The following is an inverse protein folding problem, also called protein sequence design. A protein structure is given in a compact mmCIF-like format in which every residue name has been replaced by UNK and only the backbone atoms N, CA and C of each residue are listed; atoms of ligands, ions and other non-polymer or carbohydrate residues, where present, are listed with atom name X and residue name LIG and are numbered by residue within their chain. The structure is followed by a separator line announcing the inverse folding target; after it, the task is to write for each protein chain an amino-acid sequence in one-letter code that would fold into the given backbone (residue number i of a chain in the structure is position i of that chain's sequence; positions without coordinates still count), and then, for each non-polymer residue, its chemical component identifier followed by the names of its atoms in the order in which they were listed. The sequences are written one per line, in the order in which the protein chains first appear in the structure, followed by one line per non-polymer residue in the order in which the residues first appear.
data_IF_135972731848
#
_entry.id   IF_135972731848
#
_cell.length_a   1.000
_cell.length_b   1.000
_cell.length_c   1.000
_cell.angle_alpha   90.00
_cell.angle_beta   90.00
_cell.angle_gamma   90.00
#
_symmetry.space_group_name_H-M   'P 1'
#
loop_
_entity.id
_entity.type
_entity.pdbx_description
1 polymer ?
#
# COMPACT_ATOMS: atom_id res chain seq x y z
N UNK A 1 -2.62 -21.59 44.54
CA UNK A 1 -1.81 -21.68 43.02
C UNK A 1 -2.13 -20.31 42.69
N UNK A 2 -1.90 -19.16 42.70
CA UNK A 2 -2.56 -18.09 42.24
C UNK A 2 -1.55 -16.94 42.32
N UNK A 3 -0.16 -16.91 41.50
CA UNK A 3 0.85 -16.31 41.66
C UNK A 3 1.97 -16.14 40.75
N UNK A 4 1.74 -17.21 39.54
CA UNK A 4 2.92 -17.62 38.49
C UNK A 4 2.06 -17.11 37.09
N UNK A 5 1.14 -16.03 36.35
CA UNK A 5 0.90 -15.73 35.34
C UNK A 5 0.87 -14.33 35.25
N UNK A 6 1.57 -13.68 34.99
CA UNK A 6 1.53 -12.10 34.52
C UNK A 6 2.08 -12.19 33.10
N UNK A 7 1.09 -12.06 32.13
CA UNK A 7 1.10 -11.67 30.82
C UNK A 7 2.01 -10.19 30.61
N UNK A 8 2.94 -10.76 29.33
CA UNK A 8 3.72 -9.34 29.06
C UNK A 8 2.47 -9.27 27.97
N UNK A 9 2.06 -8.11 28.21
CA UNK A 9 1.21 -7.18 27.28
C UNK A 9 2.07 -6.55 26.92
N UNK A 10 2.11 -6.92 25.60
CA UNK A 10 3.15 -5.52 24.76
C UNK A 10 2.25 -4.51 24.32
N UNK A 11 2.26 -3.31 25.38
CA UNK A 11 1.56 -1.77 24.96
C UNK A 11 2.06 -1.16 24.26
N UNK A 12 1.36 -1.13 23.17
CA UNK A 12 2.00 0.47 22.53
C UNK A 12 1.95 1.46 23.53
N UNK A 13 3.40 2.01 23.84
CA UNK A 13 3.30 3.55 24.12
C UNK A 13 3.19 4.33 22.64
N UNK A 14 1.78 5.01 22.41
CA UNK A 14 2.05 6.32 21.64
C UNK A 14 2.97 7.49 21.67
N UNK A 15 4.00 7.25 20.67
CA UNK A 15 4.76 8.27 20.57
C UNK A 15 4.33 9.47 21.08
N UNK A 16 3.25 9.89 21.30
CA UNK A 16 2.66 11.14 21.84
C UNK A 16 3.03 11.48 23.37
N UNK A 17 3.39 10.10 23.74
CA UNK A 17 3.59 10.56 25.32
C UNK A 17 4.99 10.08 25.90
N UNK A 18 5.50 9.80 24.61
CA UNK A 18 7.35 10.17 25.41
C UNK A 18 7.95 11.27 24.53
N UNK A 19 7.14 11.79 23.99
CA UNK A 19 7.48 13.34 23.31
C UNK A 19 6.83 14.68 24.90
N UNK A 20 6.18 14.51 25.39
CA UNK A 20 5.92 15.12 26.64
C UNK A 20 6.57 14.56 28.21
N UNK A 21 7.68 13.65 27.60
CA UNK A 21 8.43 13.37 28.89
C UNK A 21 9.75 14.22 28.95
N UNK A 22 10.52 14.64 27.43
CA UNK A 22 12.06 14.75 27.22
C UNK A 22 12.16 16.41 27.24
N UNK A 23 10.83 17.58 27.50
CA UNK A 23 11.20 18.88 27.54
C UNK A 23 11.25 19.73 28.58
N UNK A 24 12.34 19.24 29.23
CA UNK A 24 12.53 20.15 30.52
C UNK A 24 13.72 21.38 29.86
N UNK A 25 13.07 22.86 30.11
CA UNK A 25 13.92 23.39 29.34
C UNK A 25 15.07 24.15 30.40
N UNK A 26 16.28 24.11 30.07
CA UNK A 26 17.13 24.82 30.48
C UNK A 26 18.20 25.47 29.31
N UNK A 27 18.45 26.23 29.87
CA UNK A 27 20.04 27.02 28.50
C UNK A 27 21.05 26.59 28.77
N UNK A 28 22.04 26.91 27.76
CA UNK A 28 22.99 27.69 27.68
C UNK A 28 24.19 27.81 25.98
N UNK A 29 24.64 28.60 25.81
CA UNK A 29 25.38 29.74 24.58
C UNK A 29 26.29 28.74 24.20
N UNK A 30 26.35 28.60 23.24
CA UNK A 30 27.72 28.94 21.74
C UNK A 30 28.98 28.48 22.43
N UNK A 31 29.87 27.62 21.08
CA UNK A 31 30.47 28.68 20.19
C UNK A 31 31.33 27.78 18.83
N UNK A 32 31.72 28.11 17.75
CA UNK A 32 32.68 27.69 17.13
C UNK A 32 33.59 26.75 16.92
N UNK A 33 33.57 25.79 15.72
CA UNK A 33 34.90 25.92 15.16
C UNK A 33 35.75 24.67 15.15
N UNK A 34 36.35 24.19 13.96
CA UNK A 34 37.70 23.47 13.61
C UNK A 34 37.72 22.19 12.96
N UNK A 35 38.65 22.07 11.95
CA UNK A 35 39.09 21.09 10.84
C UNK A 35 39.69 19.87 11.45
N UNK A 36 40.15 19.18 11.32
CA UNK A 36 41.10 18.15 10.23
C UNK A 36 41.09 16.92 10.18
N UNK A 37 41.20 16.34 8.64
CA UNK A 37 41.56 14.79 8.27
C UNK A 37 42.47 14.24 9.03
N UNK A 38 42.77 12.81 9.71
CA UNK A 38 43.33 11.68 9.73
C UNK A 38 42.50 10.15 10.10
N UNK A 39 41.74 9.57 9.12
CA UNK A 39 41.35 8.31 9.49
C UNK A 39 40.75 7.44 8.34
N UNK A 40 41.11 8.04 7.11
CA UNK A 40 40.31 7.12 5.91
C UNK A 40 40.54 5.86 5.47
N UNK A 41 41.79 5.44 6.14
CA UNK A 41 41.46 3.50 5.77
C UNK A 41 41.01 2.87 7.18
N UNK A 42 41.15 3.15 8.35
CA UNK A 42 40.28 2.46 9.27
C UNK A 42 38.90 2.79 9.08
N UNK A 43 38.57 3.88 8.58
CA UNK A 43 37.18 4.23 7.81
C UNK A 43 36.41 3.29 7.24
N UNK A 44 36.88 2.61 6.07
CA UNK A 44 36.54 1.48 5.74
C UNK A 44 35.96 0.55 6.07
N UNK A 45 37.37 -0.04 6.88
CA UNK A 45 36.98 -1.49 7.11
C UNK A 45 35.49 -1.25 8.59
N UNK A 46 35.41 0.00 8.90
CA UNK A 46 34.74 0.32 10.37
C UNK A 46 33.01 0.46 9.38
N UNK A 47 33.20 1.30 8.30
CA UNK A 47 32.32 1.32 7.48
C UNK A 47 31.42 -0.06 7.29
N UNK A 48 32.25 -0.86 7.04
CA UNK A 48 31.73 -2.45 6.30
C UNK A 48 30.87 -3.22 7.21
N UNK A 49 32.04 -2.90 8.59
CA UNK A 49 31.11 -3.22 9.47
C UNK A 49 29.90 -3.01 10.33
N UNK A 50 30.03 -1.52 9.98
CA UNK A 50 29.15 -0.49 10.30
C UNK A 50 28.31 -0.74 9.61
N UNK A 51 28.28 -1.14 8.07
CA UNK A 51 26.85 -1.25 7.15
C UNK A 51 26.52 -2.54 7.52
N UNK A 52 26.79 -3.25 7.52
CA UNK A 52 26.78 -5.10 8.08
C UNK A 52 25.66 -4.71 9.64
N UNK A 53 26.33 -4.30 10.07
CA UNK A 53 25.66 -4.24 11.89
C UNK A 53 23.89 -3.09 11.33
N UNK A 54 24.59 -1.76 10.60
CA UNK A 54 23.26 -0.98 10.30
C UNK A 54 21.80 -2.27 9.71
N UNK A 55 22.88 -2.75 8.36
CA UNK A 55 21.57 -3.81 7.94
C UNK A 55 21.15 -5.12 8.77
N UNK A 56 22.09 -5.48 9.68
CA UNK A 56 21.54 -6.30 10.78
C UNK A 56 20.33 -5.72 11.79
N UNK A 57 20.59 -4.45 12.25
CA UNK A 57 19.98 -3.78 13.31
C UNK A 57 19.08 -2.65 12.32
N UNK A 58 18.67 -2.35 11.21
CA UNK A 58 17.12 -2.59 9.94
C UNK A 58 16.37 -3.56 9.81
N UNK A 59 17.29 -4.66 9.76
CA UNK A 59 16.48 -6.20 9.96
C UNK A 59 15.76 -6.45 11.22
N UNK A 60 16.33 -6.15 12.27
CA UNK A 60 15.35 -5.87 13.54
C UNK A 60 14.14 -5.43 13.68
N UNK A 61 14.21 -4.43 12.44
CA UNK A 61 12.51 -3.54 12.47
C UNK A 61 10.95 -4.37 11.91
N UNK A 62 11.78 -5.43 11.07
CA UNK A 62 10.30 -6.02 10.93
C UNK A 62 9.82 -7.14 12.10
N UNK A 63 9.70 -6.97 13.49
CA UNK A 63 9.74 -7.63 14.41
C UNK A 63 8.32 -6.82 15.09
N UNK A 64 7.83 -5.49 15.08
CA UNK A 64 7.47 -4.74 15.45
C UNK A 64 6.05 -4.75 15.41
N UNK A 65 5.07 -5.22 14.77
CA UNK A 65 3.73 -5.73 14.23
C UNK A 65 3.71 -7.20 14.52
N UNK A 66 4.05 -7.72 15.45
CA UNK A 66 3.80 -9.08 16.02
C UNK A 66 3.19 -8.47 17.53
N UNK A 67 1.62 -8.67 16.93
CA UNK A 67 0.64 -8.72 18.11
C UNK A 67 0.24 -10.61 18.41
N UNK A 68 0.07 -10.58 19.56
CA UNK A 68 -0.70 -11.47 20.53
C UNK A 68 -0.16 -12.17 21.65
N UNK A 69 -0.13 -13.64 21.98
CA UNK A 69 0.11 -14.37 23.16
C UNK A 69 1.22 -15.37 22.64
N UNK A 70 2.01 -16.11 23.69
CA UNK A 70 2.68 -16.85 23.49
C UNK A 70 2.74 -17.47 24.70
N UNK A 71 2.45 -18.57 25.01
CA UNK A 71 2.64 -19.68 26.38
C UNK A 71 3.94 -20.11 26.47
N UNK A 72 4.77 -19.77 27.72
CA UNK A 72 6.31 -19.62 27.45
C UNK A 72 6.80 -21.20 26.97
N UNK A 73 5.83 -21.98 27.15
CA UNK A 73 6.67 -23.49 26.83
C UNK A 73 6.42 -23.79 25.39
N UNK A 74 5.88 -22.44 24.68
CA UNK A 74 5.57 -22.65 23.01
C UNK A 74 6.22 -21.28 22.28
N UNK A 75 7.90 -20.28 23.31
CA UNK A 75 8.54 -19.90 22.68
C UNK A 75 8.72 -20.03 21.04
N UNK A 76 9.20 -20.93 21.30
CA UNK A 76 9.97 -21.94 19.96
C UNK A 76 8.76 -21.57 18.65
N UNK A 77 7.54 -21.36 18.58
CA UNK A 77 6.68 -21.16 17.95
C UNK A 77 6.39 -19.36 17.33
N UNK A 78 6.63 -18.86 18.02
CA UNK A 78 7.17 -17.15 18.06
C UNK A 78 8.12 -17.00 17.17
N UNK A 79 9.06 -17.90 17.63
CA UNK A 79 10.99 -17.55 16.84
C UNK A 79 10.56 -17.86 15.51
N UNK A 80 9.98 -19.46 15.01
CA UNK A 80 9.99 -19.89 14.09
C UNK A 80 9.38 -19.08 13.17
N UNK A 81 7.98 -18.50 13.69
CA UNK A 81 6.90 -17.31 12.41
C UNK A 81 8.11 -16.57 12.55
N UNK A 82 8.41 -15.56 13.79
CA UNK A 82 9.39 -14.26 13.16
C UNK A 82 10.24 -14.91 12.28
N UNK A 83 10.83 -16.31 12.35
CA UNK A 83 12.12 -16.66 10.92
C UNK A 83 11.15 -16.87 9.56
N UNK A 84 9.74 -16.99 9.50
CA UNK A 84 9.36 -16.95 8.39
C UNK A 84 9.19 -15.69 7.53
N UNK A 85 8.79 -14.57 8.33
CA UNK A 85 9.30 -13.15 8.32
C UNK A 85 10.63 -12.34 7.82
N UNK A 86 11.96 -13.01 8.37
CA UNK A 86 12.93 -12.80 8.48
C UNK A 86 13.56 -13.75 7.25
N UNK A 87 13.06 -14.89 7.06
CA UNK A 87 13.69 -15.58 5.78
C UNK A 87 12.88 -14.98 4.35
N UNK A 88 11.89 -14.21 4.59
CA UNK A 88 11.17 -13.61 3.12
C UNK A 88 9.84 -15.09 2.93
N UNK A 89 9.61 -15.59 3.56
CA UNK A 89 8.93 -16.84 3.22
C UNK A 89 7.29 -16.20 3.62
N UNK A 90 7.34 -15.58 4.43
CA UNK A 90 6.23 -14.66 4.77
C UNK A 90 6.59 -12.98 4.62
N UNK A 91 5.50 -12.34 3.40
CA UNK A 91 5.66 -11.17 3.27
C UNK A 91 4.44 -10.24 3.44
N UNK A 92 3.24 -10.76 3.30
CA UNK A 92 1.50 -9.72 3.68
C UNK A 92 0.98 -9.86 4.69
N UNK A 93 1.67 -10.32 5.76
CA UNK A 93 1.59 -10.70 6.80
C UNK A 93 0.75 -12.06 7.55
N UNK A 94 0.91 -12.83 8.47
CA UNK A 94 0.06 -14.13 8.73
C UNK A 94 -0.20 -14.48 9.95
N UNK A 95 -1.04 -14.88 10.77
CA UNK A 95 -2.04 -14.95 12.10
C UNK A 95 -1.51 -17.05 12.19
N UNK A 96 -1.29 -17.23 13.61
CA UNK A 96 -1.18 -18.48 13.60
C UNK A 96 -1.92 -18.16 15.20
N UNK A 97 -2.71 -19.43 15.40
CA UNK A 97 -3.79 -19.65 16.44
C UNK A 97 -3.43 -21.11 16.91
N UNK A 98 -3.56 -21.17 18.40
CA UNK A 98 -2.42 -22.66 18.78
C UNK A 98 -3.37 -23.54 19.83
N UNK A 99 -4.60 -23.87 20.28
CA UNK A 99 -5.19 -25.05 20.89
C UNK A 99 -4.79 -26.19 21.41
N UNK A 100 -4.70 -26.39 22.86
CA UNK A 100 -4.23 -27.39 23.45
C UNK A 100 -5.19 -27.70 24.87
N UNK A 101 -5.55 -28.91 24.32
CA UNK A 101 -6.93 -29.46 25.76
C UNK A 101 -8.03 -28.02 25.96
N UNK A 102 -8.37 -27.31 24.98
CA UNK A 102 -9.13 -26.56 25.26
C UNK A 102 -8.86 -24.97 25.19
N UNK A 103 -7.26 -24.98 25.58
CA UNK A 103 -6.79 -23.91 26.23
C UNK A 103 -5.75 -22.95 25.18
N UNK A 104 -6.02 -21.76 25.04
CA UNK A 104 -5.26 -21.64 23.36
C UNK A 104 -3.81 -21.19 24.30
N UNK A 105 -2.72 -21.41 24.07
CA UNK A 105 -1.64 -21.49 23.74
C UNK A 105 -0.63 -21.09 22.87
N UNK A 106 -0.83 -20.61 21.76
CA UNK A 106 -0.32 -19.63 20.90
C UNK A 106 -1.17 -18.68 20.10
N UNK A 107 -1.31 -17.46 19.80
CA UNK A 107 -1.82 -16.51 18.96
C UNK A 107 -1.24 -15.48 18.30
N UNK A 108 -0.58 -15.63 17.47
CA UNK A 108 0.31 -14.50 16.76
C UNK A 108 -0.35 -14.07 15.25
N UNK A 109 -0.14 -12.65 15.19
CA UNK A 109 -0.19 -12.03 13.99
C UNK A 109 0.57 -11.10 13.82
N UNK A 110 0.94 -10.97 12.61
CA UNK A 110 1.90 -10.22 12.09
C UNK A 110 0.60 -9.04 10.70
N UNK A 111 0.68 -7.85 11.56
CA UNK A 111 -0.43 -7.16 10.35
C UNK A 111 0.28 -6.15 9.82
N UNK A 112 0.97 -6.40 8.72
CA UNK A 112 1.66 -5.61 7.38
C UNK A 112 0.30 -5.07 6.40
N UNK A 113 -0.68 -4.05 7.41
CA UNK A 113 -1.81 -3.19 6.32
C UNK A 113 -1.27 -2.26 6.00
N UNK A 114 -2.03 -1.70 4.97
CA UNK A 114 -1.62 -0.72 4.37
C UNK A 114 -2.01 0.32 5.24
N UNK A 115 -2.83 0.28 6.26
CA UNK A 115 -3.06 1.84 7.12
C UNK A 115 -2.32 1.57 8.31
N UNK A 116 -1.11 1.47 8.01
CA UNK A 116 0.13 2.33 8.99
C UNK A 116 0.58 3.39 8.63
N UNK A 117 0.11 4.17 9.76
CA UNK A 117 1.24 5.69 9.57
C UNK A 117 2.84 5.94 9.40
N UNK A 118 3.32 4.63 9.71
CA UNK A 118 4.55 4.99 9.15
C UNK A 118 4.85 4.48 7.72
N UNK A 119 3.97 3.95 7.54
CA UNK A 119 4.20 3.27 5.75
C UNK A 119 3.44 4.49 4.95
N UNK A 120 2.32 5.33 5.38
CA UNK A 120 2.10 6.45 4.81
C UNK A 120 2.65 7.51 4.61
N UNK A 121 3.82 7.94 5.84
CA UNK A 121 5.10 8.84 5.62
C UNK A 121 5.59 8.21 3.90
N UNK A 122 6.34 6.97 3.83
CA UNK A 122 6.73 6.66 2.92
C UNK A 122 6.25 7.15 1.54
N UNK A 123 7.13 7.55 0.70
CA UNK A 123 6.96 7.75 -0.80
C UNK A 123 6.71 6.67 -1.91
N UNK A 124 6.03 5.76 -1.45
CA UNK A 124 5.15 4.73 -2.52
C UNK A 124 4.49 4.74 -3.57
N UNK A 125 4.93 5.50 -4.68
CA UNK A 125 3.72 5.83 -5.66
C UNK A 125 2.85 4.81 -5.83
N UNK A 126 3.68 3.26 -6.42
CA UNK A 126 3.07 2.47 -6.52
C UNK A 126 1.68 1.78 -6.16
N UNK A 127 2.12 2.10 -5.04
CA UNK A 127 1.24 1.28 -3.74
C UNK A 127 0.21 2.11 -2.49
N UNK A 128 0.90 3.31 -2.11
CA UNK A 128 0.43 3.87 -0.66
C UNK A 128 0.01 5.31 -1.41
N UNK A 129 -0.89 5.37 -2.50
CA UNK A 129 -1.65 7.00 -2.83
C UNK A 129 -2.93 6.38 -1.45
N UNK A 130 -3.26 7.57 -0.70
CA UNK A 130 -4.39 7.62 -0.11
C UNK A 130 -5.41 9.41 -0.74
N UNK A 131 -6.68 8.70 -1.20
CA UNK A 131 -7.52 9.72 -1.54
C UNK A 131 -8.78 9.38 -1.10
N UNK A 132 -9.53 10.00 -1.48
CA UNK A 132 -11.09 10.19 -1.73
C UNK A 132 -11.74 9.89 -3.20
N UNK A 133 -12.70 9.10 -3.56
CA UNK A 133 -13.37 9.18 -4.75
C UNK A 133 -13.35 10.47 -5.76
N UNK A 134 -14.22 11.56 -4.95
CA UNK A 134 -14.36 13.01 -5.58
C UNK A 134 -13.05 13.59 -5.98
N UNK A 135 -11.81 13.22 -5.32
CA UNK A 135 -10.85 14.12 -5.42
C UNK A 135 -10.10 13.34 -6.83
N UNK A 136 -9.94 12.11 -6.52
CA UNK A 136 -9.54 11.00 -7.16
C UNK A 136 -10.24 11.64 -8.92
N UNK A 137 -11.62 11.36 -9.09
CA UNK A 137 -12.31 11.60 -10.45
C UNK A 137 -12.04 13.47 -10.79
N UNK A 138 -12.07 14.12 -9.39
CA UNK A 138 -11.38 15.70 -9.95
C UNK A 138 -10.30 15.57 -10.51
N UNK A 139 -9.11 14.98 -9.90
CA UNK A 139 -7.63 14.98 -10.70
C UNK A 139 -7.50 14.89 -12.14
N UNK A 140 -8.61 13.48 -12.53
CA UNK A 140 -8.61 12.57 -13.96
C UNK A 140 -9.36 13.40 -14.96
N UNK A 141 -10.31 14.28 -14.14
CA UNK A 141 -11.16 15.36 -15.21
C UNK A 141 -10.31 16.42 -15.74
N UNK A 142 -9.62 17.48 -14.66
CA UNK A 142 -8.65 18.15 -15.22
C UNK A 142 -7.63 17.46 -16.04
N UNK A 143 -7.23 16.03 -16.32
CA UNK A 143 -5.75 15.79 -16.77
C UNK A 143 -7.22 15.81 -18.14
N UNK A 144 -8.52 14.67 -18.45
CA UNK A 144 -9.23 15.20 -19.79
C UNK A 144 -9.60 16.28 -20.36
N UNK A 145 -9.95 17.58 -19.53
CA UNK A 145 -10.20 18.62 -19.94
C UNK A 145 -8.75 19.40 -20.36
N UNK A 146 -7.83 19.19 -20.33
CA UNK A 146 -6.55 20.06 -20.75
C UNK A 146 -6.31 20.86 -20.15
N UNK A 147 -6.32 20.89 -18.69
CA UNK A 147 -5.82 21.73 -17.60
C UNK A 147 -4.61 21.11 -17.22
N UNK A 148 -4.01 19.88 -17.07
CA UNK A 148 -3.11 19.61 -16.77
C UNK A 148 -1.97 18.79 -17.48
N UNK A 149 -2.91 17.90 -18.44
CA UNK A 149 -1.63 17.75 -19.51
C UNK A 149 -2.57 18.40 -21.24
N UNK A 150 -2.02 18.65 -21.98
CA UNK A 150 -2.71 19.26 -23.46
C UNK A 150 -3.50 17.98 -24.00
N UNK A 151 -4.42 18.57 -24.61
CA UNK A 151 -5.17 17.61 -24.91
C UNK A 151 -4.80 16.58 -25.99
N UNK A 152 -3.92 16.89 -27.04
CA UNK A 152 -3.31 16.36 -28.08
C UNK A 152 -2.30 14.67 -27.13
N UNK A 153 -1.66 15.24 -25.90
CA UNK A 153 -1.35 14.34 -25.66
C UNK A 153 -2.20 13.34 -24.39
N UNK A 154 -3.11 13.83 -24.09
CA UNK A 154 -4.47 12.77 -23.18
C UNK A 154 -5.22 12.23 -24.76
N UNK A 155 -5.09 12.40 -25.77
CA UNK A 155 -5.39 11.58 -27.06
C UNK A 155 -4.78 10.42 -27.15
N UNK A 156 -3.73 10.27 -26.96
CA UNK A 156 -2.84 9.33 -27.19
C UNK A 156 -3.21 8.14 -26.24
N UNK A 157 -3.59 8.58 -24.73
CA UNK A 157 -4.13 7.35 -24.39
C UNK A 157 -5.39 6.77 -24.68
N UNK A 158 -6.00 6.91 -25.64
CA UNK A 158 -7.44 6.13 -25.94
C UNK A 158 -6.97 4.76 -26.14
N UNK A 159 -5.94 4.53 -27.07
CA UNK A 159 -5.70 2.74 -26.90
C UNK A 159 -4.00 2.69 -26.32
N UNK A 160 -4.42 1.12 -25.87
CA UNK A 160 -3.29 0.57 -25.26
C UNK A 160 -2.00 0.49 -26.32
N UNK A 161 -0.83 0.77 -25.75
CA UNK A 161 0.27 0.26 -26.47
C UNK A 161 0.25 -1.17 -26.84
N UNK A 162 0.00 -1.69 -25.43
CA UNK A 162 0.02 -3.13 -25.65
C UNK A 162 -1.55 -3.82 -25.32
N UNK A 163 -2.43 -4.30 -26.25
CA UNK A 163 -3.92 -4.39 -26.31
C UNK A 163 -3.74 -5.75 -26.30
N UNK A 164 -2.75 -7.15 -26.65
CA UNK A 164 -3.40 -8.38 -26.94
C UNK A 164 -2.41 -8.88 -25.95
N UNK A 165 -2.04 -10.24 -25.41
CA UNK A 165 -0.95 -11.21 -25.09
C UNK A 165 -1.33 -11.44 -23.58
N UNK A 166 -0.52 -12.06 -22.82
CA UNK A 166 -0.54 -12.34 -21.52
C UNK A 166 0.38 -11.54 -20.94
N UNK A 167 0.27 -10.53 -19.74
CA UNK A 167 1.13 -10.40 -18.83
C UNK A 167 1.83 -11.67 -18.44
N UNK A 168 3.76 -11.19 -18.07
CA UNK A 168 4.03 -12.70 -18.48
C UNK A 168 4.52 -12.58 -16.04
N UNK A 169 4.00 -12.06 -15.84
CA UNK A 169 3.81 -12.11 -14.25
C UNK A 169 2.79 -12.22 -13.64
N UNK A 170 1.88 -11.34 -14.07
CA UNK A 170 0.33 -11.69 -13.71
C UNK A 170 -0.70 -12.79 -14.12
N UNK A 171 0.20 -13.59 -15.75
CA UNK A 171 -0.45 -14.98 -16.45
C UNK A 171 -1.92 -14.07 -16.61
N UNK A 172 -2.18 -13.34 -17.21
CA UNK A 172 -3.50 -12.64 -17.47
C UNK A 172 -3.49 -11.63 -18.87
N UNK A 173 -4.52 -11.84 -19.57
CA UNK A 173 -4.55 -10.82 -20.82
C UNK A 173 -4.74 -9.28 -19.25
N UNK A 174 -3.60 -8.30 -19.96
CA UNK A 174 -3.53 -7.07 -19.05
C UNK A 174 -2.89 -5.79 -20.07
N UNK A 175 -3.96 -5.14 -20.72
CA UNK A 175 -4.04 -4.38 -21.55
C UNK A 175 -3.51 -3.04 -20.86
N UNK A 176 -2.31 -2.45 -21.10
CA UNK A 176 -1.44 -1.33 -20.90
C UNK A 176 -0.73 -0.35 -21.68
N UNK A 177 -0.45 0.44 -21.59
CA UNK A 177 0.34 1.64 -21.89
C UNK A 177 0.48 3.50 -21.18
N UNK A 178 1.40 3.95 -21.47
CA UNK A 178 1.08 4.94 -20.89
C UNK A 178 1.69 5.50 -19.23
N UNK A 179 1.66 4.09 -18.46
CA UNK A 179 1.61 3.97 -16.79
C UNK A 179 0.25 3.77 -16.68
N UNK A 180 -1.01 3.37 -17.91
CA UNK A 180 -2.23 3.30 -17.19
C UNK A 180 -2.56 1.31 -17.34
N UNK A 181 -3.57 0.93 -17.46
CA UNK A 181 -4.30 -0.01 -17.79
C UNK A 181 -5.89 -0.23 -18.36
N UNK A 182 -6.09 -0.46 -19.16
CA UNK A 182 -6.91 -0.28 -19.94
C UNK A 182 -8.26 -1.86 -19.78
N UNK A 183 -9.55 -1.41 -19.63
CA UNK A 183 -10.74 -2.17 -19.55
C UNK A 183 -11.59 -1.76 -20.81
N UNK A 184 -12.40 -3.07 -21.18
CA UNK A 184 -13.06 -2.98 -22.44
C UNK A 184 -14.34 -1.75 -21.89
N UNK A 185 -14.86 -1.35 -22.89
CA UNK A 185 -15.99 -0.11 -22.75
C UNK A 185 -17.32 -0.78 -22.51
N UNK A 186 -18.32 -0.54 -21.43
CA UNK A 186 -19.41 -1.52 -21.39
C UNK A 186 -20.63 -1.64 -22.12
N UNK A 187 -20.09 -0.87 -23.24
CA UNK A 187 -21.35 -0.51 -24.22
C UNK A 187 -20.62 -1.36 -25.42
N UNK A 188 -21.68 -1.99 -26.20
CA UNK A 188 -20.89 -2.36 -27.70
C UNK A 188 -20.07 -1.67 -28.64
N UNK A 189 -18.95 -1.99 -28.69
CA UNK A 189 -18.05 -1.86 -28.93
C UNK A 189 -16.42 -2.04 -28.95
N UNK A 190 -15.81 -1.69 -29.52
CA UNK A 190 -14.14 -1.44 -29.87
C UNK A 190 -13.09 -0.58 -28.53
N UNK A 191 -14.08 0.30 -28.36
CA UNK A 191 -13.65 1.36 -26.99
C UNK A 191 -13.05 0.45 -26.16
N UNK A 192 -12.16 1.80 -25.40
CA UNK A 192 -11.41 1.34 -24.21
C UNK A 192 -11.65 2.70 -23.25
N UNK A 193 -11.70 1.80 -22.01
CA UNK A 193 -11.57 2.98 -20.51
C UNK A 193 -10.02 2.91 -20.28
N UNK A 194 -9.31 3.99 -20.23
CA UNK A 194 -8.02 3.78 -19.80
C UNK A 194 -8.08 4.39 -18.03
N UNK A 195 -7.13 3.95 -17.26
CA UNK A 195 -6.58 3.96 -16.05
C UNK A 195 -6.31 3.27 -15.63
N UNK A 196 -6.95 3.11 -13.89
CA UNK A 196 -5.64 2.20 -13.26
C UNK A 196 -6.62 1.52 -12.12
N UNK A 197 -6.80 -0.09 -11.74
CA UNK A 197 -7.65 -0.67 -10.64
C UNK A 197 -6.04 -0.94 -9.94
N UNK A 198 -7.10 -0.47 -8.81
CA UNK A 198 -6.32 -1.00 -7.56
C UNK A 198 -6.35 -2.16 -7.02
N UNK A 199 -5.38 -3.40 -6.25
CA UNK A 199 -5.97 -4.21 -5.14
C UNK A 199 -6.85 -3.82 -3.83
N UNK A 200 -7.95 -4.85 -3.93
CA UNK A 200 -9.06 -4.81 -2.89
C UNK A 200 -10.20 -3.66 -3.89
N UNK A 201 -10.00 -3.41 -4.93
CA UNK A 201 -10.92 -3.20 -5.38
C UNK A 201 -11.92 -1.56 -5.78
N UNK A 202 -10.84 -0.47 -5.71
CA UNK A 202 -10.56 0.96 -5.52
C UNK A 202 -10.11 0.59 -7.10
N UNK A 203 -10.84 1.60 -7.71
CA UNK A 203 -10.31 1.65 -9.23
C UNK A 203 -10.74 3.44 -9.88
N UNK A 204 -10.09 3.61 -10.83
CA UNK A 204 -10.30 5.02 -11.85
C UNK A 204 -10.33 4.30 -13.11
N UNK A 205 -11.20 4.72 -13.52
CA UNK A 205 -11.17 4.83 -14.77
C UNK A 205 -11.91 5.81 -15.82
N UNK A 206 -11.36 5.90 -16.86
CA UNK A 206 -11.48 7.45 -17.77
C UNK A 206 -12.25 6.92 -19.30
N UNK A 207 -13.37 7.71 -20.11
CA UNK A 207 -13.78 7.63 -21.47
C UNK A 207 -12.86 8.88 -22.03
N UNK A 208 -12.27 8.99 -22.61
CA UNK A 208 -11.20 10.13 -23.31
C UNK A 208 -12.38 11.00 -24.56
N UNK A 209 -13.31 9.90 -25.02
CA UNK A 209 -14.10 10.58 -25.70
C UNK A 209 -15.14 11.38 -25.34
N UNK A 210 -15.82 11.03 -24.01
CA UNK A 210 -17.03 11.36 -23.83
C UNK A 210 -16.36 12.12 -22.62
N UNK A 211 -15.24 12.65 -22.29
CA UNK A 211 -14.52 12.79 -21.16
C UNK A 211 -15.16 12.43 -19.44
N UNK A 212 -15.53 11.51 -19.60
CA UNK A 212 -16.25 10.79 -18.18
C UNK A 212 -14.85 10.32 -17.10
N UNK A 213 -15.25 10.54 -16.11
CA UNK A 213 -14.07 9.87 -15.26
C UNK A 213 -15.33 9.35 -14.08
N UNK A 214 -14.76 7.87 -14.23
CA UNK A 214 -15.40 7.17 -12.41
C UNK A 214 -14.58 6.55 -12.06
N UNK A 215 -14.80 7.03 -10.96
CA UNK A 215 -13.67 6.86 -9.48
C UNK A 215 -14.57 6.27 -8.40
N UNK A 216 -13.90 5.16 -8.23
CA UNK A 216 -14.27 4.11 -6.86
C UNK A 216 -13.17 3.83 -5.68
N UNK A 217 -13.88 4.17 -4.88
CA UNK A 217 -12.74 4.24 -3.64
C UNK A 217 -13.32 3.16 -2.27
N UNK A 218 -13.19 2.41 -1.70
CA UNK A 218 -13.11 1.47 -0.71
C UNK A 218 -12.55 1.46 0.43
N UNK A 219 -12.87 1.77 2.10
CA UNK A 219 -12.25 1.33 2.59
C UNK A 219 -12.22 -0.40 2.95
N UNK A 220 -13.07 -1.26 2.25
CA UNK A 220 -12.95 -2.26 2.59
C UNK A 220 -12.27 -3.53 1.18
N UNK A 221 -11.27 -4.14 1.74
CA UNK A 221 -10.89 -5.28 0.53
C UNK A 221 -12.26 -5.55 -0.21
N UNK A 222 -11.28 -5.90 -1.27
CA UNK A 222 -12.39 -6.91 -2.18
C UNK A 222 -11.88 -7.92 -3.10
N UNK A 223 -12.31 -8.96 -3.22
CA UNK A 223 -12.12 -9.79 -3.91
C UNK A 223 -12.04 -9.56 -5.71
N UNK A 224 -11.69 -8.87 -6.13
CA UNK A 224 -11.37 -8.23 -7.38
C UNK A 224 -10.73 -7.02 -7.70
N UNK A 225 -9.99 -7.20 -9.00
CA UNK A 225 -9.65 -5.58 -9.27
C UNK A 225 -10.21 -5.06 -10.89
N UNK A 226 -10.27 -3.56 -10.70
CA UNK A 226 -10.86 -3.39 -12.29
C UNK A 226 -12.30 -3.97 -12.47
N UNK A 227 -12.54 -4.70 -13.82
CA UNK A 227 -13.78 -4.52 -13.95
C UNK A 227 -14.55 -6.06 -13.60
N UNK A 228 -12.96 -6.69 -12.35
CA UNK A 228 -13.48 -7.80 -11.87
C UNK A 228 -13.95 -7.40 -10.01
N UNK A 229 -13.92 -6.19 -9.90
CA UNK A 229 -14.71 -5.75 -8.74
C UNK A 229 -16.17 -5.63 -9.30
N UNK A 230 -16.70 -6.82 -8.18
CA UNK A 230 -18.22 -6.58 -9.15
C UNK A 230 -19.08 -5.01 -8.44
N UNK A 231 -18.75 -4.53 -7.36
CA UNK A 231 -19.32 -3.47 -6.71
C UNK A 231 -19.28 -2.57 -7.71
N UNK A 232 -17.87 -2.16 -8.23
CA UNK A 232 -17.57 -1.06 -9.26
C UNK A 232 -18.15 -1.04 -10.22
N UNK A 233 -18.03 -2.60 -11.17
CA UNK A 233 -18.35 -3.06 -12.23
C UNK A 233 -20.24 -2.38 -12.32
N UNK A 234 -20.63 -2.55 -11.44
CA UNK A 234 -22.43 -2.63 -11.55
C UNK A 234 -22.83 -1.01 -11.74
N UNK A 235 -21.88 0.13 -10.70
CA UNK A 235 -21.77 1.46 -10.65
C UNK A 235 -20.97 2.11 -11.99
N UNK A 236 -19.70 1.68 -12.92
CA UNK A 236 -19.53 2.23 -13.78
C UNK A 236 -20.77 1.73 -14.78
N UNK A 237 -21.19 0.43 -14.76
CA UNK A 237 -22.16 0.20 -16.13
C UNK A 237 -23.22 0.93 -16.26
N UNK A 238 -23.92 1.37 -14.76
CA UNK A 238 -25.35 2.09 -14.21
C UNK A 238 -24.99 3.47 -14.58
N UNK A 239 -23.45 3.90 -15.11
CA UNK A 239 -23.47 5.64 -15.34
C UNK A 239 -23.46 5.69 -16.36
N UNK A 240 -22.45 4.02 -17.20
CA UNK A 240 -22.73 4.53 -18.95
C UNK A 240 -24.12 4.29 -19.47
N UNK A 241 -24.76 3.26 -18.88
CA UNK A 241 -26.51 3.31 -19.28
C UNK A 241 -27.04 4.49 -19.34
N UNK A 242 -27.38 5.73 -18.19
CA UNK A 242 -27.69 6.72 -18.16
C UNK A 242 -27.59 8.03 -19.25
N UNK A 243 -26.20 7.61 -19.24
CA UNK A 243 -25.56 8.45 -20.74
C UNK A 243 -26.23 7.84 -22.35
N UNK A 244 -25.93 6.82 -22.38
CA UNK A 244 -26.68 6.51 -23.41
C UNK A 244 -28.00 6.71 -23.60
N UNK A 245 -28.80 6.68 -22.17
CA UNK A 245 -30.32 6.98 -22.60
C UNK A 245 -30.51 8.38 -22.73
N UNK A 246 -29.31 9.39 -21.91
CA UNK A 246 -29.61 11.12 -22.27
C UNK A 246 -29.33 11.22 -23.66
N UNK A 247 -28.64 10.21 -24.72
CA UNK A 247 -28.23 10.71 -26.00
C UNK A 247 -29.23 10.12 -26.84
N UNK A 248 -30.00 9.15 -26.43
CA UNK A 248 -31.16 8.87 -27.50
C UNK A 248 -32.27 9.70 -27.01
N UNK A 249 -32.27 10.42 -25.84
CA UNK A 249 -33.48 11.77 -25.81
C UNK A 249 -33.23 12.79 -26.39
N UNK A 250 -31.71 13.15 -26.50
CA UNK A 250 -31.48 14.28 -27.38
C UNK A 250 -31.35 14.35 -29.02
N UNK A 251 -31.93 13.01 -29.39
CA UNK A 251 -31.97 13.08 -30.64
C UNK A 251 -33.27 12.60 -30.95
#
# INVERSE_FOLDING_TARGET
MEQLFKPKLYRHQSQQQQLQQGMGVEWFRGSSGGSAHLSASFAIIGGVLAFHSINWLCGMTRLENLVGFVHPKYEKVEKVFRKNFHDGWEREGAAIAVYHKGELIVDLQDVNTFNDPELHGMEQVAALGITKARDLARLFSLMLSGKLFSKELVQQFKTPQIASGLDEIVMTPLPKGYGFLYERHPTAGKRWLVGHPGFGGSTVMMDVDEEIVVAYVTNGLKTGMGELTRTYRHLRDAVFECLEKTKEEAV
#
